data_IF_757406482788
#
_entry.id   IF_757406482788
#
_cell.length_a   1.000
_cell.length_b   1.000
_cell.length_c   1.000
_cell.angle_alpha   90.00
_cell.angle_beta   90.00
_cell.angle_gamma   90.00
#
_symmetry.space_group_name_H-M   'P 1'
#
loop_
_entity.id
_entity.type
_entity.pdbx_description
1 polymer ?
#
# COMPACT_ATOMS: atom_id res chain seq x y z
N UNK A 1 -32.99 -4.07 -8.11
CA UNK A 1 -33.31 -5.30 -6.73
C UNK A 1 -31.94 -5.74 -6.66
N UNK A 2 -31.41 -6.51 -7.47
CA UNK A 2 -29.55 -7.05 -7.34
C UNK A 2 -28.75 -6.23 -6.86
N UNK A 3 -29.02 -4.83 -7.92
CA UNK A 3 -28.23 -4.27 -7.09
C UNK A 3 -27.77 -3.33 -5.72
N UNK A 4 -28.70 -3.26 -5.25
CA UNK A 4 -29.12 -3.25 -3.68
C UNK A 4 -28.71 -4.03 -2.68
N UNK A 5 -28.61 -5.50 -3.28
CA UNK A 5 -28.45 -6.25 -2.45
C UNK A 5 -26.86 -6.28 -3.08
N UNK A 6 -26.59 -6.55 -4.30
CA UNK A 6 -24.96 -6.16 -4.09
C UNK A 6 -24.22 -5.00 -3.69
N UNK A 7 -24.86 -3.97 -3.25
CA UNK A 7 -24.44 -3.19 -2.74
C UNK A 7 -24.20 -2.83 -1.36
N UNK A 8 -25.50 -3.75 -0.36
CA UNK A 8 -25.59 -3.85 0.83
C UNK A 8 -24.77 -5.21 1.57
N UNK A 9 -24.37 -6.38 0.23
CA UNK A 9 -23.29 -7.37 0.32
C UNK A 9 -21.90 -6.68 0.25
N UNK A 10 -21.68 -5.55 -0.50
CA UNK A 10 -20.28 -4.97 -0.54
C UNK A 10 -19.75 -4.25 0.45
N UNK A 11 -20.97 -3.15 1.40
CA UNK A 11 -21.03 -2.00 2.09
C UNK A 11 -20.78 -3.14 3.57
N UNK A 12 -21.85 -3.58 3.36
CA UNK A 12 -21.47 -5.17 4.88
C UNK A 12 -20.45 -5.46 5.08
N UNK A 13 -19.73 -5.94 4.07
CA UNK A 13 -18.42 -6.95 4.48
C UNK A 13 -17.39 -5.49 4.20
N UNK A 14 -17.50 -4.57 4.05
CA UNK A 14 -16.59 -3.71 3.81
C UNK A 14 -16.08 -3.22 5.23
N UNK A 15 -17.54 -2.89 6.07
CA UNK A 15 -17.79 -2.21 7.41
C UNK A 15 -17.79 -3.50 8.76
N UNK A 16 -18.13 -4.11 8.17
CA UNK A 16 -17.30 -5.51 9.29
C UNK A 16 -19.01 -5.12 10.25
N UNK A 17 -19.96 -4.78 9.87
CA UNK A 17 -21.36 -4.47 10.38
C UNK A 17 -21.40 -5.72 11.51
N UNK A 18 -21.63 -5.90 12.70
CA UNK A 18 -22.57 -6.32 13.89
C UNK A 18 -24.17 -6.96 13.46
N UNK A 19 -23.87 -7.97 13.77
CA UNK A 19 -25.39 -8.41 12.74
C UNK A 19 -26.49 -7.94 13.19
N UNK A 20 -26.65 -7.09 14.58
CA UNK A 20 -28.00 -6.52 14.66
C UNK A 20 -28.25 -5.51 14.58
N UNK A 21 -26.87 -4.34 14.33
CA UNK A 21 -26.63 -3.03 13.68
C UNK A 21 -27.55 -3.45 11.94
N UNK A 22 -27.44 -4.56 11.40
CA UNK A 22 -27.32 -4.51 10.04
C UNK A 22 -29.28 -4.88 9.78
N UNK A 23 -29.32 -5.54 11.09
CA UNK A 23 -30.91 -6.10 11.24
C UNK A 23 -31.57 -4.55 11.36
N UNK A 24 -31.02 -4.17 12.13
CA UNK A 24 -31.94 -2.49 12.97
C UNK A 24 -31.95 -1.66 10.96
N UNK A 25 -30.69 -1.46 10.63
CA UNK A 25 -30.72 -0.68 9.70
C UNK A 25 -32.00 -1.21 8.15
N UNK A 26 -31.61 -2.15 8.25
CA UNK A 26 -32.97 -3.12 7.05
C UNK A 26 -34.40 -2.55 7.94
N UNK A 27 -34.49 -3.27 8.70
CA UNK A 27 -35.71 -3.11 9.57
C UNK A 27 -36.58 -1.47 9.31
N UNK A 28 -35.38 -0.36 9.55
CA UNK A 28 -35.39 1.20 9.10
C UNK A 28 -35.79 1.27 7.85
N UNK A 29 -34.85 0.03 6.78
CA UNK A 29 -35.27 0.52 5.79
C UNK A 29 -36.67 0.45 5.14
N UNK A 30 -37.42 -0.81 5.94
CA UNK A 30 -39.12 -0.83 5.74
C UNK A 30 -38.77 -2.18 4.97
N UNK A 31 -38.11 -2.82 5.17
CA UNK A 31 -37.52 -4.69 4.38
C UNK A 31 -38.41 -5.52 5.66
N UNK A 32 -39.26 -6.09 5.18
CA UNK A 32 -39.66 -7.46 5.91
C UNK A 32 -38.76 -8.26 6.84
N UNK A 33 -39.18 -8.69 7.83
CA UNK A 33 -38.48 -9.23 8.68
C UNK A 33 -37.70 -10.38 8.12
N UNK A 34 -38.47 -11.31 7.75
CA UNK A 34 -37.93 -12.64 6.85
C UNK A 34 -36.47 -12.43 5.63
N UNK A 35 -36.87 -11.47 5.07
CA UNK A 35 -36.11 -11.30 4.06
C UNK A 35 -34.59 -10.30 4.81
N UNK A 36 -35.01 -9.77 5.89
CA UNK A 36 -33.60 -9.39 6.50
C UNK A 36 -32.94 -10.15 7.47
N UNK A 37 -33.49 -11.45 7.67
CA UNK A 37 -32.92 -12.42 7.93
C UNK A 37 -31.89 -13.29 7.52
N UNK A 38 -32.75 -13.34 5.90
CA UNK A 38 -32.21 -14.30 5.11
C UNK A 38 -30.71 -13.20 4.43
N UNK A 39 -30.92 -12.09 4.17
CA UNK A 39 -29.96 -11.08 4.09
C UNK A 39 -28.23 -10.93 4.68
N UNK A 40 -29.05 -10.75 6.07
CA UNK A 40 -27.85 -10.85 7.36
C UNK A 40 -27.33 -11.81 7.17
N UNK A 41 -27.84 -13.35 7.11
CA UNK A 41 -27.01 -14.81 7.25
C UNK A 41 -26.44 -14.70 5.72
N UNK A 42 -26.38 -14.25 4.31
CA UNK A 42 -26.19 -14.29 3.54
C UNK A 42 -24.82 -13.33 3.44
N UNK A 43 -24.86 -12.37 4.28
CA UNK A 43 -23.31 -11.08 4.35
C UNK A 43 -22.88 -11.95 5.20
N UNK A 44 -23.07 -12.41 6.12
CA UNK A 44 -22.01 -12.82 6.84
C UNK A 44 -21.39 -14.25 6.54
N UNK A 45 -21.99 -15.10 5.63
CA UNK A 45 -21.33 -16.43 5.34
C UNK A 45 -20.70 -15.74 3.79
N UNK A 46 -20.87 -14.63 2.92
CA UNK A 46 -20.26 -13.96 1.72
C UNK A 46 -19.02 -12.74 2.69
N UNK A 47 -19.43 -12.03 4.01
CA UNK A 47 -18.41 -11.59 4.39
C UNK A 47 -16.81 -11.75 3.90
N UNK A 48 -16.52 -12.79 4.98
CA UNK A 48 -14.82 -13.37 5.24
C UNK A 48 -14.60 -13.68 3.18
N UNK A 49 -15.36 -14.26 2.57
CA UNK A 49 -14.70 -14.65 0.93
C UNK A 49 -14.62 -12.65 0.19
N UNK A 50 -15.53 -11.85 0.70
CA UNK A 50 -15.72 -10.55 -0.34
C UNK A 50 -14.07 -9.54 0.71
N UNK A 51 -13.98 -9.78 2.06
CA UNK A 51 -13.22 -9.25 2.78
C UNK A 51 -11.54 -9.97 1.81
N UNK A 52 -11.41 -11.23 1.91
CA UNK A 52 -10.52 -11.87 1.36
C UNK A 52 -10.43 -11.79 -0.24
N UNK A 53 -11.67 -11.31 -1.05
CA UNK A 53 -11.17 -10.43 -2.85
C UNK A 53 -10.85 -9.71 -2.64
N UNK A 54 -11.53 -8.19 -1.69
CA UNK A 54 -11.03 -6.94 -1.31
C UNK A 54 -9.74 -6.93 -0.97
N UNK A 55 -8.93 -7.98 0.26
CA UNK A 55 -7.44 -7.70 0.56
C UNK A 55 -6.69 -7.85 -0.48
N UNK A 56 -7.15 -9.34 -1.30
CA UNK A 56 -6.58 -9.86 -3.06
C UNK A 56 -6.38 -8.47 -3.88
N UNK A 57 -7.63 -7.87 -3.41
CA UNK A 57 -7.32 -6.58 -4.47
C UNK A 57 -6.56 -5.19 -4.45
N UNK A 58 -6.55 -5.60 -3.06
CA UNK A 58 -5.27 -4.18 -2.11
C UNK A 58 -4.25 -4.18 -3.51
N UNK A 59 -3.58 -3.38 -3.70
CA UNK A 59 -2.37 -3.07 -4.60
C UNK A 59 -1.44 -3.64 -3.86
N UNK A 60 -0.60 -4.71 -3.74
CA UNK A 60 0.33 -4.89 -3.13
C UNK A 60 1.48 -3.88 -3.15
N UNK A 61 1.44 -3.35 -2.44
CA UNK A 61 2.50 -1.77 -2.28
C UNK A 61 3.75 -2.47 -1.35
N UNK A 62 4.90 -2.65 -2.31
CA UNK A 62 6.47 -2.79 -1.50
C UNK A 62 6.40 -1.76 -0.53
N UNK A 63 5.94 -2.00 0.42
CA UNK A 63 6.50 -1.14 1.57
C UNK A 63 7.83 -1.05 1.75
N UNK A 64 8.40 0.28 1.75
CA UNK A 64 10.21 0.28 2.41
C UNK A 64 10.25 -0.01 4.12
N UNK A 65 10.95 -0.37 4.21
CA UNK A 65 11.46 -0.42 5.75
C UNK A 65 12.53 -0.11 6.17
N UNK A 66 13.85 -0.34 5.02
CA UNK A 66 15.01 -0.20 5.79
C UNK A 66 16.22 0.21 4.54
N UNK A 67 17.16 1.14 5.46
CA UNK A 67 18.31 1.36 4.11
C UNK A 67 18.89 1.69 4.62
N UNK A 68 20.35 0.65 4.11
CA UNK A 68 21.71 0.87 4.95
C UNK A 68 22.66 1.53 3.69
N UNK A 69 24.03 1.89 4.01
CA UNK A 69 24.63 2.21 2.72
C UNK A 69 26.66 2.34 3.48
N UNK A 70 27.02 1.95 2.18
CA UNK A 70 27.93 2.36 2.86
C UNK A 70 29.35 3.23 1.47
N UNK A 71 29.98 4.14 1.65
CA UNK A 71 30.75 4.68 0.83
C UNK A 71 32.03 3.84 1.15
N UNK A 72 32.60 3.34 0.10
CA UNK A 72 33.56 2.57 -0.22
C UNK A 72 35.15 3.74 -1.57
N UNK A 73 35.99 3.98 -1.11
CA UNK A 73 37.04 5.45 -1.45
C UNK A 73 37.93 3.80 -2.63
N UNK A 74 38.42 4.20 -3.00
CA UNK A 74 39.67 3.62 -3.84
C UNK A 74 41.16 4.82 -3.52
N UNK A 75 41.58 4.81 -2.90
CA UNK A 75 42.73 5.33 -2.60
C UNK A 75 44.13 5.37 -3.65
N UNK A 76 44.64 6.01 -3.92
CA UNK A 76 46.12 5.38 -5.48
C UNK A 76 46.69 4.99 -3.96
N UNK A 77 47.86 3.98 -4.73
CA UNK A 77 49.24 3.67 -4.32
C UNK A 77 49.99 4.09 -4.98
N UNK A 78 51.40 4.14 -4.83
CA UNK A 78 52.46 4.76 -4.62
C UNK A 78 52.79 5.04 -6.31
N UNK A 79 51.94 5.16 -7.24
CA UNK A 79 52.71 4.85 -8.47
C UNK A 79 51.38 5.68 -9.19
N UNK A 80 50.20 5.81 -8.89
CA UNK A 80 49.34 6.99 -9.69
C UNK A 80 49.36 7.86 -8.39
N UNK A 81 48.94 9.34 -8.69
CA UNK A 81 49.15 10.58 -7.81
C UNK A 81 47.66 10.73 -7.56
N UNK A 82 46.33 10.85 -8.94
CA UNK A 82 45.28 11.38 -8.46
C UNK A 82 44.04 10.10 -8.71
N UNK A 83 43.79 9.37 -8.15
CA UNK A 83 42.89 8.54 -8.34
C UNK A 83 41.72 8.27 -7.28
N UNK A 84 40.96 9.13 -6.68
CA UNK A 84 39.65 9.30 -6.04
C UNK A 84 38.38 8.40 -6.72
N UNK A 85 38.33 7.59 -6.54
CA UNK A 85 37.08 6.78 -6.90
C UNK A 85 36.09 6.33 -5.77
N UNK A 86 35.23 7.33 -5.46
CA UNK A 86 34.60 6.95 -4.45
C UNK A 86 33.03 6.17 -5.23
N UNK A 87 32.48 5.26 -4.53
CA UNK A 87 31.84 4.32 -4.84
C UNK A 87 30.66 4.65 -3.73
N UNK A 88 29.63 4.72 -3.74
CA UNK A 88 27.95 4.24 -2.66
C UNK A 88 27.33 2.94 -2.94
N UNK A 89 27.13 2.47 -2.52
CA UNK A 89 26.58 1.07 -2.17
C UNK A 89 25.32 1.53 -0.91
N UNK A 90 23.92 1.32 -1.72
CA UNK A 90 22.77 1.45 -1.11
C UNK A 90 22.24 0.15 -1.22
N UNK A 91 21.51 -0.64 0.08
CA UNK A 91 20.98 -1.58 0.29
C UNK A 91 19.75 -0.96 0.79
N UNK A 92 18.07 -1.43 -0.39
CA UNK A 92 17.20 -1.17 0.72
C UNK A 92 16.47 -2.41 0.40
N UNK A 93 15.99 -2.73 2.22
CA UNK A 93 15.07 -3.25 2.67
C UNK A 93 13.28 -3.05 2.41
N UNK A 94 13.01 -3.83 1.26
CA UNK A 94 11.28 -4.38 1.15
C UNK A 94 10.48 -4.67 1.85
N UNK A 95 9.13 -5.08 2.43
CA UNK A 95 8.70 -5.92 2.58
C UNK A 95 7.35 -5.91 1.85
N UNK A 96 7.26 -7.20 0.91
CA UNK A 96 6.26 -7.56 0.25
C UNK A 96 4.79 -7.76 1.16
N UNK A 97 3.57 -7.64 0.30
CA UNK A 97 2.57 -7.79 1.66
C UNK A 97 2.66 -9.21 2.20
N UNK A 98 3.00 -10.06 1.15
CA UNK A 98 3.34 -11.67 1.59
C UNK A 98 4.26 -11.88 2.80
N UNK A 99 4.95 -11.47 3.79
CA UNK A 99 5.69 -11.23 4.44
C UNK A 99 7.27 -11.58 3.55
N UNK A 100 7.03 -11.18 2.59
CA UNK A 100 8.74 -12.07 2.05
C UNK A 100 9.04 -10.49 1.54
N UNK A 101 10.68 -10.69 2.38
CA UNK A 101 11.23 -9.62 2.79
C UNK A 101 12.45 -9.52 0.99
N UNK A 102 12.32 -8.27 0.64
CA UNK A 102 12.86 -8.35 -0.73
C UNK A 102 14.22 -7.39 -0.65
N UNK A 103 15.49 -7.73 -0.67
CA UNK A 103 16.27 -7.16 -1.25
C UNK A 103 16.72 -6.27 -2.18
N UNK A 104 16.87 -5.40 -2.27
CA UNK A 104 17.89 -4.44 -3.43
C UNK A 104 19.18 -3.43 -3.35
N UNK A 105 20.01 -4.48 -3.65
CA UNK A 105 21.32 -3.41 -3.81
C UNK A 105 21.88 -2.56 -4.90
N UNK A 106 21.97 -1.19 -4.85
CA UNK A 106 22.23 -0.36 -5.70
C UNK A 106 23.76 0.52 -5.94
N UNK A 107 24.26 0.26 -6.83
CA UNK A 107 25.54 0.85 -6.64
C UNK A 107 25.60 2.08 -7.16
N UNK A 108 25.90 2.91 -7.07
CA UNK A 108 25.76 4.69 -7.34
C UNK A 108 27.26 5.19 -7.54
N UNK A 109 27.40 6.43 -8.78
CA UNK A 109 28.40 7.23 -8.02
C UNK A 109 27.71 8.57 -7.42
N UNK A 110 28.31 9.42 -7.35
CA UNK A 110 27.89 10.98 -6.48
C UNK A 110 27.05 12.00 -7.06
N UNK A 111 26.93 11.48 -8.43
CA UNK A 111 26.43 12.80 -9.25
C UNK A 111 25.18 12.08 -9.09
N UNK A 112 24.94 10.35 -9.54
CA UNK A 112 23.52 10.03 -9.09
C UNK A 112 22.81 10.05 -8.08
N UNK A 113 23.49 10.16 -7.12
CA UNK A 113 22.91 10.19 -5.91
C UNK A 113 22.35 11.32 -5.48
N UNK A 114 23.33 12.63 -6.17
CA UNK A 114 22.55 14.03 -6.46
C UNK A 114 21.19 13.99 -6.87
N UNK A 115 21.32 13.66 -7.96
CA UNK A 115 19.99 13.45 -9.22
C UNK A 115 18.90 12.45 -8.55
N UNK A 116 19.47 11.30 -7.49
CA UNK A 116 18.23 10.49 -6.99
C UNK A 116 18.00 11.28 -5.75
N UNK A 117 18.20 12.01 -4.96
CA UNK A 117 17.76 13.25 -3.52
C UNK A 117 16.88 14.40 -4.51
N UNK A 118 17.78 14.32 -6.02
CA UNK A 118 16.40 15.92 -6.05
C UNK A 118 15.14 15.23 -7.06
N UNK A 119 14.99 13.97 -7.65
CA UNK A 119 13.80 13.44 -8.31
C UNK A 119 13.43 13.05 -6.56
N UNK A 120 14.09 12.29 -5.66
CA UNK A 120 13.10 11.86 -4.41
C UNK A 120 12.42 13.50 -3.94
N UNK A 121 13.12 14.15 -3.53
CA UNK A 121 12.79 16.05 -3.20
C UNK A 121 11.43 16.42 -4.23
N UNK A 122 11.40 16.11 -5.28
CA UNK A 122 10.58 16.81 -6.20
C UNK A 122 9.27 16.08 -6.46
N UNK A 123 9.25 14.53 -6.01
CA UNK A 123 8.02 13.52 -6.04
C UNK A 123 7.64 14.07 -4.47
N UNK A 124 8.34 14.09 -3.42
CA UNK A 124 7.61 14.56 -1.79
C UNK A 124 7.04 15.71 -2.44
N UNK A 125 7.07 16.98 -3.24
CA UNK A 125 6.51 18.20 -3.21
C UNK A 125 4.94 17.88 -4.33
N UNK A 126 5.33 16.60 -5.18
CA UNK A 126 3.82 16.43 -5.42
C UNK A 126 3.14 16.01 -4.83
N UNK A 127 3.46 15.20 -3.78
CA UNK A 127 2.45 14.71 -3.61
C UNK A 127 1.80 15.44 -2.24
N UNK A 128 2.73 16.59 -1.96
CA UNK A 128 1.86 18.12 -1.38
C UNK A 128 0.57 18.41 -2.35
N UNK A 129 0.70 18.22 -3.52
CA UNK A 129 -0.48 18.90 -4.75
C UNK A 129 -1.72 18.53 -4.31
N UNK A 130 -2.65 19.38 -4.74
CA UNK A 130 -3.76 19.12 -4.11
C UNK A 130 -4.55 17.98 -5.15
N UNK A 131 -3.94 17.62 -6.17
CA UNK A 131 -4.38 16.69 -7.01
C UNK A 131 -4.18 15.19 -6.14
N UNK A 132 -2.84 14.92 -6.21
CA UNK A 132 -2.14 14.01 -5.17
C UNK A 132 -2.99 13.55 -4.12
N UNK A 133 -3.35 14.85 -3.35
CA UNK A 133 -4.00 14.92 -1.87
C UNK A 133 -5.70 14.53 -1.94
N UNK A 134 -5.79 14.77 -3.18
CA UNK A 134 -7.30 13.92 -3.40
C UNK A 134 -7.49 12.82 -4.04
N UNK A 135 -6.30 12.16 -4.45
CA UNK A 135 -5.98 10.23 -5.11
C UNK A 135 -5.85 10.26 -3.48
N UNK A 136 -4.77 10.41 -2.81
CA UNK A 136 -4.79 9.38 -1.39
C UNK A 136 -5.93 9.26 -0.54
N UNK A 137 -6.58 10.56 -0.57
CA UNK A 137 -8.10 10.28 0.12
C UNK A 137 -9.27 9.21 -0.26
N UNK A 138 -8.29 8.85 -1.64
CA UNK A 138 -9.73 7.95 -2.21
C UNK A 138 -9.20 6.63 -2.32
N UNK A 139 -7.73 6.68 -1.85
CA UNK A 139 -7.22 5.31 -2.20
C UNK A 139 -6.94 4.72 -0.99
N UNK A 140 -6.45 5.60 0.61
CA UNK A 140 -6.43 5.15 2.08
C UNK A 140 -7.18 4.95 2.72
#
# INVERSE_FOLDING_TARGET
MLDFIAWVLVEGARLSINEKELQESLLMAGVKDQLASIVVSSVMNNSNLLQNYMGNMRINTLSYKNMEWRLDVKLATRSILELLEPEVILKFDFNNGNDKKEVKILQTDIVNLNNLTNNLEEALNEIKSNHCRRVFRNIV
#
